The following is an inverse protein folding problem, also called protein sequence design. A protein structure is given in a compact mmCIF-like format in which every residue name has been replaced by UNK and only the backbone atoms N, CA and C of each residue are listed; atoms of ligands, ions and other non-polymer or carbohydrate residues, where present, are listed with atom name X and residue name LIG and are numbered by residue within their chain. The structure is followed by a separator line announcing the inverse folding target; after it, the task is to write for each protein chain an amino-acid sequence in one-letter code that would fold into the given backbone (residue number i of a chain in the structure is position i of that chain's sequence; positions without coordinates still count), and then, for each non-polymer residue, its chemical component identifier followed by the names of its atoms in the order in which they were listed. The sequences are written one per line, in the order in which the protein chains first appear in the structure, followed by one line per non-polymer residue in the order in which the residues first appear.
data_IF_548761325650
#
_entry.id   IF_548761325650
#
_cell.length_a   1.000
_cell.length_b   1.000
_cell.length_c   1.000
_cell.angle_alpha   90.00
_cell.angle_beta   90.00
_cell.angle_gamma   90.00
#
_symmetry.space_group_name_H-M   'P 1'
#
loop_
_entity.id
_entity.type
_entity.pdbx_description
1 polymer ?
#
# COMPACT_ATOMS: atom_id res chain seq x y z
N UNK A 1 -6.77 0.24 -1.70
CA UNK A 1 -6.48 -0.71 -0.85
C UNK A 1 -6.95 -2.16 -0.95
N UNK A 2 -7.82 -2.43 -1.83
CA UNK A 2 -8.59 -3.52 -1.88
C UNK A 2 -7.47 -4.18 -2.97
N UNK A 3 -6.95 -3.82 -4.39
CA UNK A 3 -6.40 -4.55 -4.96
C UNK A 3 -5.18 -4.98 -4.15
N UNK A 4 -4.27 -4.23 -3.68
CA UNK A 4 -3.28 -4.08 -3.00
C UNK A 4 -3.02 -5.57 -1.96
N UNK A 5 -4.28 -5.83 -1.39
CA UNK A 5 -4.44 -7.17 -0.43
C UNK A 5 -4.70 -8.21 -1.33
N UNK A 6 -5.45 -7.99 -2.45
CA UNK A 6 -5.55 -9.22 -3.51
C UNK A 6 -4.39 -9.30 -3.80
N UNK A 7 -3.07 -9.01 -4.30
CA UNK A 7 -1.69 -9.07 -4.76
C UNK A 7 -0.87 -9.51 -3.61
N UNK A 8 -1.14 -9.27 -2.48
CA UNK A 8 -1.07 -9.21 -1.11
C UNK A 8 -0.80 -11.08 -1.19
N UNK A 9 -2.30 -11.20 -1.16
CA UNK A 9 -2.44 -12.47 -0.83
C UNK A 9 -2.28 -13.08 -1.85
N UNK A 10 -1.71 -13.17 -3.37
CA UNK A 10 -0.91 -13.78 -4.17
C UNK A 10 0.86 -14.01 -3.81
N UNK A 11 1.06 -12.80 -3.40
CA UNK A 11 2.50 -13.17 -3.25
C UNK A 11 3.25 -13.22 -1.93
N UNK A 12 1.98 -13.49 -0.68
CA UNK A 12 2.43 -14.08 0.70
C UNK A 12 1.88 -15.61 1.22
N UNK A 13 1.35 -16.01 -0.46
CA UNK A 13 0.43 -17.52 -0.04
C UNK A 13 1.21 -18.18 0.39
N UNK A 14 2.76 -18.74 0.44
CA UNK A 14 3.81 -19.49 0.41
C UNK A 14 4.50 -19.08 1.96
N UNK A 15 4.36 -17.74 2.28
CA UNK A 15 5.62 -17.34 3.34
C UNK A 15 4.34 -18.06 4.50
N UNK A 16 5.25 -18.57 5.73
CA UNK A 16 4.47 -19.24 7.27
C UNK A 16 4.20 -17.91 8.01
N UNK A 17 3.08 -17.81 8.43
CA UNK A 17 2.85 -16.92 9.20
C UNK A 17 2.27 -15.98 9.13
N UNK A 18 2.58 -15.68 7.61
CA UNK A 18 1.86 -13.96 7.61
C UNK A 18 0.46 -14.09 7.41
N UNK A 19 -0.25 -13.08 7.43
CA UNK A 19 -1.38 -12.40 7.96
C UNK A 19 -1.99 -11.52 6.40
N UNK A 20 -2.44 -11.39 5.50
CA UNK A 20 -2.93 -10.62 4.54
C UNK A 20 -3.92 -9.41 5.28
N UNK A 21 -3.30 -8.18 5.01
CA UNK A 21 -4.43 -7.09 5.59
C UNK A 21 -4.26 -7.37 7.32
N UNK A 22 -3.41 -7.88 7.90
CA UNK A 22 -3.19 -7.19 9.47
C UNK A 22 -2.71 -6.07 9.60
N UNK A 23 -3.44 -5.59 10.39
CA UNK A 23 -3.42 -4.58 10.83
C UNK A 23 -2.12 -4.32 12.11
N UNK A 24 -1.45 -3.39 12.26
CA UNK A 24 -0.31 -3.33 13.04
C UNK A 24 -0.95 -2.19 14.16
N UNK A 25 -1.58 -2.12 14.21
CA UNK A 25 -2.37 -0.79 15.17
C UNK A 25 -2.93 -1.73 16.23
N UNK A 26 -2.96 -1.37 17.41
CA UNK A 26 -3.52 -1.60 18.59
C UNK A 26 -5.23 -1.28 18.77
N UNK A 27 -5.87 -0.92 17.53
CA UNK A 27 -6.73 -0.24 17.46
C UNK A 27 -7.34 -0.95 16.71
N UNK A 28 -9.03 -0.86 16.88
CA UNK A 28 -9.89 -1.39 15.20
C UNK A 28 -10.06 0.31 14.40
N UNK A 29 -9.50 1.64 14.92
CA UNK A 29 -10.04 2.76 14.48
C UNK A 29 -9.54 2.55 12.71
N UNK A 30 -10.33 3.09 12.21
CA UNK A 30 -9.44 3.02 10.83
C UNK A 30 -8.53 3.99 10.61
N UNK A 31 -6.95 3.75 9.87
CA UNK A 31 -6.12 5.09 10.05
C UNK A 31 -5.93 4.88 8.24
N UNK A 32 -5.67 6.78 8.15
CA UNK A 32 -5.55 6.22 6.24
C UNK A 32 -4.03 6.17 6.30
N UNK A 33 -4.32 5.03 4.87
CA UNK A 33 -2.93 4.93 4.87
C UNK A 33 -1.64 6.13 4.19
N UNK A 34 -0.38 5.26 3.72
CA UNK A 34 0.72 5.91 3.30
C UNK A 34 0.20 6.13 2.53
N UNK A 35 1.49 7.07 1.61
CA UNK A 35 1.35 7.03 -0.33
C UNK A 35 2.14 5.57 -0.66
N UNK A 36 3.04 5.27 0.68
CA UNK A 36 3.92 3.98 0.47
C UNK A 36 3.22 2.87 0.36
N UNK A 37 1.94 2.70 1.21
CA UNK A 37 1.33 1.73 1.29
C UNK A 37 0.05 1.37 0.10
N UNK A 38 -0.31 2.11 -0.56
CA UNK A 38 -1.05 2.80 -1.72
C UNK A 38 -0.27 2.29 -3.49
N UNK A 39 1.04 2.54 -3.24
CA UNK A 39 1.48 3.06 -4.29
C UNK A 39 3.08 1.92 -4.63
N UNK A 40 3.12 1.36 -3.48
CA UNK A 40 4.83 -0.12 -4.06
C UNK A 40 4.54 -0.80 -4.77
N UNK A 41 3.26 -1.06 -5.40
CA UNK A 41 3.07 -2.24 -6.08
C UNK A 41 2.96 -1.85 -7.16
N UNK A 42 2.86 -0.27 -7.85
CA UNK A 42 2.67 0.33 -9.27
C UNK A 42 4.12 0.75 -9.70
N UNK A 43 4.30 0.94 -10.67
CA UNK A 43 4.92 2.08 -11.70
C UNK A 43 5.60 3.31 -10.60
N UNK A 44 6.70 3.11 -10.47
CA UNK A 44 7.79 3.99 -10.12
C UNK A 44 6.79 5.40 -10.55
N UNK A 45 6.42 5.91 -11.43
CA UNK A 45 6.30 6.92 -11.79
C UNK A 45 4.87 7.64 -11.45
N UNK A 46 4.35 6.45 -11.32
CA UNK A 46 2.73 6.87 -10.46
C UNK A 46 3.26 7.43 -8.80
N UNK A 47 4.27 6.94 -8.13
CA UNK A 47 4.22 7.02 -6.79
C UNK A 47 5.17 8.46 -7.10
N UNK A 48 5.99 8.85 -7.91
CA UNK A 48 6.35 10.02 -8.18
C UNK A 48 5.37 11.25 -8.14
N UNK A 49 4.49 10.42 -9.24
CA UNK A 49 3.68 11.84 -9.95
C UNK A 49 2.54 12.30 -8.40
N UNK A 50 2.42 11.11 -7.62
CA UNK A 50 1.57 11.05 -6.33
C UNK A 50 2.53 12.09 -5.36
N UNK A 51 3.57 11.67 -5.37
CA UNK A 51 4.76 12.59 -3.95
C UNK A 51 4.84 14.11 -4.20
N UNK A 52 4.95 14.43 -5.84
CA UNK A 52 5.84 15.80 -6.05
C UNK A 52 4.67 16.19 -7.28
N UNK A 53 4.03 15.50 -8.04
CA UNK A 53 3.23 15.97 -9.40
C UNK A 53 2.37 17.51 -9.29
N UNK A 54 1.99 17.68 -8.18
CA UNK A 54 1.60 19.00 -7.87
C UNK A 54 2.44 20.06 -7.89
N UNK A 55 3.97 19.69 -6.85
CA UNK A 55 4.70 20.59 -6.23
C UNK A 55 5.29 20.94 -8.06
N UNK A 56 5.68 19.75 -9.06
CA UNK A 56 6.40 20.24 -10.44
C UNK A 56 5.38 20.48 -11.35
N UNK A 57 3.93 20.57 -10.99
CA UNK A 57 3.14 21.01 -12.14
C UNK A 57 3.12 22.90 -11.94
N UNK A 58 3.95 23.03 -13.10
CA UNK A 58 4.00 25.04 -13.42
C UNK A 58 3.06 25.11 -14.57
#
# INVERSE_FOLDING_TARGET
MRQNLDEEAKIMKDVPGWKVGESLFHTDRWVPPTVDELYYLRPAAEMDNEKFGLQYYV
#
